data_IF_416806003423
#
_entry.id   IF_416806003423
#
_cell.length_a   1.000
_cell.length_b   1.000
_cell.length_c   1.000
_cell.angle_alpha   90.00
_cell.angle_beta   90.00
_cell.angle_gamma   90.00
#
_symmetry.space_group_name_H-M   'P 1'
#
loop_
_entity.id
_entity.type
_entity.pdbx_description
1 polymer ?
#
# COMPACT_ATOMS: atom_id res chain seq x y z
N UNK A 1 12.72 22.15 -7.62
CA UNK A 1 12.57 21.58 -6.56
C UNK A 1 11.71 20.10 -6.01
N UNK A 2 12.09 19.17 -6.21
CA UNK A 2 11.33 18.25 -6.21
C UNK A 2 11.16 17.57 -4.39
N UNK A 3 10.01 17.54 -3.54
CA UNK A 3 9.87 17.15 -2.55
C UNK A 3 9.31 15.83 -2.51
N UNK A 4 9.16 15.28 -0.99
CA UNK A 4 8.96 13.89 -1.61
C UNK A 4 7.82 13.90 -0.04
N UNK A 5 6.82 12.94 0.05
CA UNK A 5 5.93 12.65 1.03
C UNK A 5 5.83 11.13 1.28
N UNK A 6 5.84 10.41 2.52
CA UNK A 6 6.37 9.94 2.84
C UNK A 6 5.44 9.36 4.39
N UNK A 7 4.84 8.51 4.72
CA UNK A 7 3.67 7.55 5.01
C UNK A 7 3.16 6.38 5.61
N UNK A 8 3.31 6.21 6.93
CA UNK A 8 2.75 4.44 6.86
C UNK A 8 1.32 4.26 7.35
N UNK A 9 1.05 3.00 6.77
CA UNK A 9 -0.15 2.33 6.77
C UNK A 9 -0.45 1.39 7.44
N UNK A 10 -1.20 0.59 8.22
CA UNK A 10 -0.88 -0.81 8.59
C UNK A 10 -2.68 -0.99 8.69
N UNK A 11 -2.85 -2.46 7.63
CA UNK A 11 -4.20 -2.68 7.20
C UNK A 11 -4.31 -4.23 7.68
N UNK A 12 -5.56 -4.79 8.71
CA UNK A 12 -5.78 -5.82 9.02
C UNK A 12 -7.00 -6.23 8.91
N UNK A 13 -6.95 -7.63 8.38
CA UNK A 13 -7.91 -8.44 8.28
C UNK A 13 -8.21 -9.70 7.87
N UNK A 14 -8.54 -10.53 7.11
CA UNK A 14 -8.93 -12.20 6.76
C UNK A 14 -8.04 -12.30 5.63
N UNK A 15 -7.82 -13.01 5.44
CA UNK A 15 -7.35 -13.76 3.81
C UNK A 15 -7.99 -15.04 4.05
N UNK A 16 -8.65 -15.19 2.88
CA UNK A 16 -9.29 -16.28 2.08
C UNK A 16 -8.93 -16.93 1.03
N UNK A 17 -8.37 -18.57 1.22
CA UNK A 17 -7.65 -18.97 0.10
C UNK A 17 -8.70 -20.33 -0.24
N UNK A 18 -8.04 -20.28 -1.90
CA UNK A 18 -9.27 -21.09 -2.82
C UNK A 18 -9.23 -22.60 -2.01
N UNK A 19 -7.97 -23.14 -2.34
CA UNK A 19 -7.64 -24.62 -2.25
C UNK A 19 -6.55 -24.56 -1.29
N UNK A 20 -6.04 -24.28 -0.49
CA UNK A 20 -5.12 -24.31 0.58
C UNK A 20 -5.95 -23.82 2.35
N UNK A 21 -5.43 -24.74 2.90
CA UNK A 21 -6.15 -24.48 4.93
C UNK A 21 -4.71 -23.83 5.41
N UNK A 22 -5.47 -23.03 6.42
CA UNK A 22 -6.73 -22.93 6.88
C UNK A 22 -7.26 -21.92 5.62
N UNK A 23 -9.01 -22.20 5.44
CA UNK A 23 -9.43 -21.70 4.28
C UNK A 23 -9.40 -19.96 4.37
N UNK A 24 -9.55 -19.45 5.79
CA UNK A 24 -9.71 -17.95 6.32
C UNK A 24 -8.77 -18.07 7.53
N UNK A 25 -7.96 -16.95 7.43
CA UNK A 25 -7.08 -16.32 8.19
C UNK A 25 -6.55 -15.25 8.30
N UNK A 26 -6.90 -14.92 9.82
CA UNK A 26 -5.86 -13.48 9.58
C UNK A 26 -5.08 -12.63 9.17
N UNK A 27 -4.98 -11.61 8.29
CA UNK A 27 -3.76 -10.94 7.71
C UNK A 27 -3.21 -9.65 8.18
N UNK A 28 -2.34 -9.62 7.75
CA UNK A 28 -1.65 -7.71 8.53
C UNK A 28 -0.38 -7.56 7.70
N UNK A 29 -1.34 -6.26 6.90
CA UNK A 29 -0.07 -5.35 5.92
C UNK A 29 0.20 -4.46 6.43
N UNK A 30 1.50 -3.84 6.47
CA UNK A 30 1.92 -2.89 6.63
C UNK A 30 3.17 -2.13 5.76
N UNK A 31 2.63 -1.02 5.42
CA UNK A 31 2.81 -0.54 4.22
C UNK A 31 3.91 1.27 4.38
N UNK A 32 4.99 0.91 4.31
CA UNK A 32 5.33 2.50 3.68
C UNK A 32 5.23 3.39 2.47
N UNK A 33 4.52 4.09 2.23
CA UNK A 33 4.48 4.83 0.89
C UNK A 33 5.40 5.83 0.40
N UNK A 34 5.88 5.96 -0.95
CA UNK A 34 6.38 6.88 -0.66
C UNK A 34 5.83 7.52 -2.02
N UNK A 35 6.00 9.15 -2.18
CA UNK A 35 4.96 9.89 -3.31
C UNK A 35 5.57 11.04 -3.42
N UNK A 36 5.83 11.32 -4.56
CA UNK A 36 6.56 12.45 -5.30
C UNK A 36 5.74 13.39 -5.23
N UNK A 37 6.62 14.79 -4.69
CA UNK A 37 5.76 15.89 -4.26
C UNK A 37 4.95 16.16 -2.82
N UNK A 38 4.22 16.89 -2.79
CA UNK A 38 3.22 16.74 -1.68
C UNK A 38 1.68 16.12 -2.37
N UNK A 39 0.82 15.93 -1.53
CA UNK A 39 -0.18 14.79 -1.67
C UNK A 39 -1.63 15.62 -0.94
N UNK A 40 -2.24 15.54 -2.25
CA UNK A 40 -3.56 16.60 -2.26
C UNK A 40 -4.84 15.93 -2.47
N UNK A 41 -6.37 15.83 -2.13
CA UNK A 41 -7.02 15.61 -2.38
C UNK A 41 -7.22 14.97 -3.74
N UNK A 42 -6.81 16.46 -4.37
CA UNK A 42 -7.05 16.07 -6.15
C UNK A 42 -5.85 15.25 -6.46
N UNK A 43 -4.93 14.99 -5.92
CA UNK A 43 -3.96 14.31 -6.69
C UNK A 43 -4.15 12.78 -7.44
N UNK A 44 -3.44 12.66 -8.66
CA UNK A 44 -3.65 11.49 -9.15
C UNK A 44 -1.86 11.30 -9.26
N UNK A 45 -1.29 10.49 -8.43
CA UNK A 45 -0.17 10.07 -8.33
C UNK A 45 0.09 8.81 -7.79
N UNK A 46 1.32 8.17 -8.55
CA UNK A 46 1.65 6.09 -8.01
C UNK A 46 2.73 6.93 -6.74
N UNK A 47 2.22 5.91 -6.04
CA UNK A 47 3.13 5.87 -4.68
C UNK A 47 3.86 4.64 -4.95
N UNK A 48 5.30 4.45 -4.33
CA UNK A 48 6.31 3.43 -4.09
C UNK A 48 5.90 3.18 -2.72
N UNK A 49 5.61 1.90 -2.35
CA UNK A 49 5.13 0.91 -1.71
C UNK A 49 6.17 -0.07 -1.59
N UNK A 50 6.38 0.00 -0.02
CA UNK A 50 7.16 -1.31 0.66
C UNK A 50 7.04 -1.92 2.00
N UNK A 51 7.20 -2.60 2.17
CA UNK A 51 6.49 -3.10 4.06
C UNK A 51 6.58 -4.45 3.95
N UNK A 52 5.62 -5.04 5.15
CA UNK A 52 5.55 -6.60 5.50
C UNK A 52 4.03 -6.79 4.95
N UNK A 53 3.88 -8.14 4.71
CA UNK A 53 2.57 -8.99 5.15
C UNK A 53 2.89 -10.20 5.82
N UNK A 54 1.97 -10.30 6.96
CA UNK A 54 2.36 -11.46 7.99
C UNK A 54 0.61 -12.05 8.27
N UNK A 55 0.77 -13.37 8.02
CA UNK A 55 -0.53 -14.14 8.26
C UNK A 55 0.08 -15.99 8.79
N UNK A 56 -0.96 -16.46 9.35
CA UNK A 56 -0.06 -17.65 9.39
C UNK A 56 0.24 -18.69 8.68
N UNK A 57 -0.44 -18.75 7.28
CA UNK A 57 -0.07 -19.43 6.45
C UNK A 57 1.27 -19.20 5.44
N UNK A 58 1.16 -17.72 5.46
CA UNK A 58 2.29 -17.14 4.64
C UNK A 58 3.64 -16.83 5.48
N UNK A 59 3.45 -17.02 6.87
CA UNK A 59 4.28 -16.11 8.06
C UNK A 59 4.94 -14.61 7.74
N UNK A 60 5.80 -14.10 7.63
CA UNK A 60 5.79 -12.93 7.42
C UNK A 60 6.82 -12.62 5.88
N UNK A 61 6.30 -12.26 5.08
CA UNK A 61 6.80 -11.89 3.90
C UNK A 61 7.25 -10.52 3.47
N UNK A 62 7.77 -10.19 3.00
CA UNK A 62 8.45 -8.79 2.07
C UNK A 62 6.69 -8.52 1.48
N UNK A 63 6.33 -7.38 0.78
CA UNK A 63 5.82 -6.73 0.21
C UNK A 63 6.08 -5.16 -0.36
N UNK A 64 6.13 -5.23 -1.87
CA UNK A 64 6.56 -4.47 -2.54
C UNK A 64 5.90 -4.06 -3.78
N UNK A 65 5.78 -2.55 -3.89
CA UNK A 65 4.96 -2.35 -5.24
C UNK A 65 4.38 -1.18 -5.28
N UNK A 66 3.33 -0.82 -6.06
CA UNK A 66 2.72 0.46 -6.53
C UNK A 66 1.08 0.68 -5.78
N UNK A 67 1.18 2.34 -5.21
CA UNK A 67 -0.24 2.40 -4.77
C UNK A 67 -0.81 3.61 -5.40
N UNK A 68 -1.44 3.64 -6.53
CA UNK A 68 -1.80 4.83 -7.45
C UNK A 68 -3.02 5.47 -6.30
N UNK A 69 -2.87 6.83 -5.93
CA UNK A 69 -3.19 7.47 -5.25
C UNK A 69 -4.14 8.53 -6.16
N UNK A 70 -6.09 8.24 -6.20
CA UNK A 70 -6.26 9.58 -6.98
C UNK A 70 -7.91 9.23 -6.39
N UNK A 71 -7.83 10.21 -5.63
CA UNK A 71 -9.16 9.91 -4.58
C UNK A 71 -10.51 10.61 -5.29
N UNK A 72 -10.28 12.00 -5.58
CA UNK A 72 -11.32 12.49 -6.75
C UNK A 72 -11.12 12.61 -8.16
N UNK A 73 -10.15 12.10 -8.77
CA UNK A 73 -9.83 12.17 -10.29
C UNK A 73 -10.42 10.69 -10.71
N UNK A 74 -10.21 9.56 -10.23
CA UNK A 74 -10.66 8.54 -10.13
C UNK A 74 -11.66 7.67 -9.10
N UNK A 75 -11.92 8.51 -8.16
CA UNK A 75 -12.52 8.06 -7.02
C UNK A 75 -11.83 6.69 -6.30
N UNK A 76 -10.57 6.01 -6.76
CA UNK A 76 -10.03 4.80 -6.00
C UNK A 76 -8.96 5.30 -5.95
N UNK A 77 -8.26 4.29 -4.63
CA UNK A 77 -6.63 4.35 -4.61
C UNK A 77 -6.35 2.46 -4.54
N UNK A 78 -5.45 2.44 -5.88
CA UNK A 78 -5.28 0.79 -6.40
C UNK A 78 -3.95 0.53 -5.31
N UNK A 79 -3.88 -0.76 -4.98
CA UNK A 79 -2.70 -1.01 -4.50
C UNK A 79 -2.36 -2.47 -5.62
N UNK A 80 -1.32 -2.42 -5.73
CA UNK A 80 -0.53 -4.04 -6.67
C UNK A 80 1.02 -3.93 -6.25
N UNK A 81 0.63 -4.98 -5.08
CA UNK A 81 1.97 -5.93 -4.58
C UNK A 81 2.68 -7.07 -4.56
N UNK A 82 3.70 -6.84 -4.77
CA UNK A 82 4.19 -8.62 -4.79
C UNK A 82 4.34 -8.75 -3.65
N UNK A 83 4.85 -9.91 -3.07
CA UNK A 83 4.66 -10.73 -2.13
C UNK A 83 5.75 -11.41 -2.28
N UNK A 84 7.49 -11.04 -1.73
CA UNK A 84 8.49 -12.31 -1.52
C UNK A 84 8.54 -12.82 -0.62
N UNK A 85 9.76 -13.95 -0.79
CA UNK A 85 9.80 -14.87 0.30
C UNK A 85 9.32 -16.41 0.32
N UNK A 86 9.25 -16.93 -0.94
CA UNK A 86 8.48 -18.09 -1.47
C UNK A 86 8.12 -18.03 -2.48
N UNK A 87 6.76 -19.03 -3.01
CA UNK A 87 6.06 -18.68 -3.85
C UNK A 87 5.64 -17.20 -4.15
N UNK A 88 5.98 -17.03 -5.44
CA UNK A 88 5.41 -15.76 -6.08
C UNK A 88 3.84 -15.48 -5.99
N UNK A 89 3.55 -14.96 -4.91
CA UNK A 89 2.47 -13.97 -4.85
C UNK A 89 1.97 -12.59 -5.56
N UNK A 90 1.05 -12.12 -5.92
CA UNK A 90 0.65 -10.84 -6.15
C UNK A 90 -1.14 -10.18 -5.21
N UNK A 91 -0.70 -9.17 -4.73
CA UNK A 91 -2.09 -8.86 -4.42
C UNK A 91 -2.61 -7.56 -4.71
N UNK A 92 -3.46 -7.94 -5.55
CA UNK A 92 -4.51 -6.41 -5.92
C UNK A 92 -5.55 -6.18 -5.45
N UNK A 93 -5.54 -4.57 -5.41
CA UNK A 93 -6.83 -4.53 -4.14
C UNK A 93 -6.63 -2.72 -4.70
N UNK A 94 -8.26 -2.32 -4.31
CA UNK A 94 -8.70 -1.15 -4.67
C UNK A 94 -9.62 -0.67 -3.70
N UNK A 95 -9.80 0.29 -2.80
CA UNK A 95 -10.23 1.28 -1.99
C UNK A 95 -11.16 2.15 -2.85
N UNK A 96 -12.47 1.52 -2.60
CA UNK A 96 -13.46 3.12 -4.10
C UNK A 96 -14.13 3.96 -2.93
N UNK A 97 -14.27 5.11 -3.38
CA UNK A 97 -14.52 6.59 -2.39
C UNK A 97 -15.77 6.76 -3.33
N UNK A 98 -17.08 6.43 -2.40
CA UNK A 98 -18.17 6.79 -2.60
C UNK A 98 -18.60 7.99 -2.30
N UNK A 99 -19.57 8.80 -2.35
CA UNK A 99 -19.91 10.20 -1.71
C UNK A 99 -20.54 9.82 -0.74
N UNK A 100 -21.59 8.55 -1.06
CA UNK A 100 -22.65 7.91 -0.17
C UNK A 100 -22.07 7.88 1.43
N UNK A 101 -21.16 7.23 1.26
CA UNK A 101 -19.89 6.46 2.74
C UNK A 101 -18.67 6.53 2.60
N UNK A 102 -17.90 8.03 2.54
CA UNK A 102 -16.48 8.07 1.92
C UNK A 102 -15.89 7.35 3.34
N UNK A 103 -16.01 7.58 4.95
CA UNK A 103 -15.18 7.00 5.39
C UNK A 103 -15.18 5.70 5.52
N UNK A 104 -16.11 5.02 5.29
CA UNK A 104 -16.47 3.53 5.37
C UNK A 104 -15.23 2.65 4.01
N UNK A 105 -15.82 3.85 3.02
CA UNK A 105 -15.17 3.04 1.47
C UNK A 105 -13.86 3.35 1.54
N UNK A 106 -12.82 4.07 2.72
CA UNK A 106 -11.65 4.37 2.47
C UNK A 106 -11.07 3.54 3.78
N UNK A 107 -11.78 3.04 4.05
CA UNK A 107 -11.48 2.66 5.43
C UNK A 107 -11.18 0.81 5.19
N UNK A 108 -11.54 0.39 3.77
CA UNK A 108 -11.94 -1.04 3.38
C UNK A 108 -11.26 -1.55 1.85
N UNK A 109 -9.93 -1.81 2.06
CA UNK A 109 -9.53 -2.87 0.96
C UNK A 109 -10.00 -4.31 0.32
N UNK A 110 -10.76 -4.64 -0.37
CA UNK A 110 -11.18 -5.71 -1.11
C UNK A 110 -9.66 -5.81 -1.78
N UNK A 111 -9.06 -6.92 -1.86
CA UNK A 111 -7.94 -7.61 -2.63
C UNK A 111 -8.48 -9.10 -3.15
N UNK A 112 -7.30 -9.36 -4.17
CA UNK A 112 -7.36 -10.62 -4.74
C UNK A 112 -6.03 -11.10 -5.28
N UNK A 113 -5.42 -11.93 -4.56
CA UNK A 113 -4.19 -13.11 -4.12
C UNK A 113 -4.42 -13.38 -5.64
N UNK A 114 -3.36 -13.89 -6.29
CA UNK A 114 -2.81 -14.32 -7.50
C UNK A 114 -1.31 -14.93 -7.80
N UNK A 115 -0.79 -15.59 -8.43
CA UNK A 115 0.00 -16.61 -8.18
C UNK A 115 0.89 -16.27 -9.27
N UNK A 116 1.87 -16.76 -9.53
CA UNK A 116 3.07 -16.26 -10.70
C UNK A 116 2.49 -16.80 -11.98
N UNK A 117 1.46 -17.10 -12.11
CA UNK A 117 0.69 -17.74 -13.46
C UNK A 117 -0.89 -16.52 -13.59
N UNK A 118 -0.40 -15.63 -12.61
CA UNK A 118 -2.04 -15.23 -13.41
C UNK A 118 -2.92 -15.74 -12.39
N UNK A 119 -2.77 -16.69 -11.48
CA UNK A 119 -4.28 -17.63 -11.29
C UNK A 119 -4.40 -17.27 -9.64
N UNK A 120 -5.70 -16.81 -9.59
CA UNK A 120 -6.83 -16.27 -8.33
C UNK A 120 -6.68 -17.36 -7.29
N UNK A 121 -5.91 -17.46 -6.42
CA UNK A 121 -5.39 -18.22 -5.14
C UNK A 121 -6.22 -17.96 -3.87
N UNK A 122 -6.59 -16.79 -3.64
CA UNK A 122 -6.92 -15.94 -3.08
C UNK A 122 -7.68 -14.57 -2.70
N UNK A 123 -8.39 -14.21 -1.99
CA UNK A 123 -8.90 -13.22 -1.82
C UNK A 123 -8.63 -12.37 -0.48
N UNK A 124 -8.64 -11.22 0.04
CA UNK A 124 -8.26 -10.65 1.18
C UNK A 124 -9.54 -9.22 1.22
N UNK A 125 -9.78 -9.56 2.37
CA UNK A 125 -10.60 -7.89 2.86
C UNK A 125 -9.76 -7.78 4.43
N UNK A 126 -8.84 -6.22 3.87
CA UNK A 126 -7.90 -5.91 4.57
C UNK A 126 -8.95 -4.42 5.39
N UNK A 127 -8.98 -3.60 6.28
CA UNK A 127 -9.37 -2.79 6.73
C UNK A 127 -8.59 -1.96 7.69
N UNK A 128 -8.54 -0.66 7.03
CA UNK A 128 -7.73 0.90 8.05
C UNK A 128 -8.60 0.89 9.32
N UNK A 129 -8.11 0.39 10.15
CA UNK A 129 -8.57 0.67 11.98
C UNK A 129 -8.66 2.38 12.04
N UNK A 130 -9.70 3.06 12.02
CA UNK A 130 -9.91 4.91 11.42
C UNK A 130 -9.56 5.07 13.49
N UNK A 131 -9.95 5.05 14.27
CA UNK A 131 -9.97 5.32 15.48
C UNK A 131 -8.44 4.72 16.09
N UNK A 132 -7.86 4.01 15.70
CA UNK A 132 -6.60 3.58 16.46
C UNK A 132 -5.11 3.55 15.30
N UNK A 133 -5.76 3.81 14.01
CA UNK A 133 -4.49 4.22 13.52
C UNK A 133 -4.29 5.40 12.95
N UNK A 134 -5.62 6.09 12.48
CA UNK A 134 -5.72 7.36 12.19
C UNK A 134 -4.52 8.77 12.75
N UNK A 135 -4.16 8.63 13.78
CA UNK A 135 -3.39 9.38 14.59
C UNK A 135 -1.60 8.86 14.29
N UNK A 136 -1.42 7.54 14.09
CA UNK A 136 -0.53 7.09 13.64
C UNK A 136 -0.06 7.24 12.31
N UNK A 137 -1.08 7.34 11.49
CA UNK A 137 -1.04 7.46 10.29
C UNK A 137 -1.05 9.60 10.02
N UNK A 138 -1.31 10.07 10.57
CA UNK A 138 -0.55 10.85 10.58
C UNK A 138 0.32 11.81 11.21
N UNK A 139 0.58 11.08 12.36
CA UNK A 139 2.07 11.45 12.70
C UNK A 139 3.37 10.69 11.96
N UNK A 140 3.09 9.70 10.74
CA UNK A 140 3.84 9.45 10.01
C UNK A 140 3.90 10.00 9.41
N UNK A 141 3.17 11.24 8.33
CA UNK A 141 3.36 11.76 7.38
C UNK A 141 4.77 12.76 7.51
N UNK A 142 5.80 12.77 6.11
CA UNK A 142 6.56 13.18 6.27
C UNK A 142 6.72 13.95 5.08
N UNK A 143 7.18 14.76 5.15
CA UNK A 143 7.50 16.30 3.70
C UNK A 143 8.94 16.39 4.07
N UNK A 144 9.60 15.75 3.17
CA UNK A 144 11.07 15.98 2.89
C UNK A 144 11.80 16.95 1.64
N UNK A 145 12.19 17.93 1.22
CA UNK A 145 12.53 18.34 0.32
C UNK A 145 14.28 17.53 -0.23
N UNK A 146 14.47 17.46 -1.18
CA UNK A 146 15.83 17.10 -1.64
C UNK A 146 16.54 18.38 -1.90
N UNK A 147 17.48 18.34 -1.37
CA UNK A 147 18.26 19.59 -1.56
C UNK A 147 19.03 19.05 -3.01
N UNK A 148 19.20 18.81 -4.17
CA UNK A 148 20.36 18.31 -5.34
C UNK A 148 21.47 18.61 -4.45
N UNK A 149 22.35 17.59 -4.03
CA UNK A 149 23.83 17.91 -3.77
C UNK A 149 24.62 18.71 -4.90
N UNK A 150 24.53 20.03 -4.96
CA UNK A 150 25.56 20.56 -5.97
C UNK A 150 26.89 19.22 -6.23
N UNK A 151 26.94 19.31 -7.51
CA UNK A 151 28.06 18.55 -7.97
C UNK A 151 29.45 19.59 -7.71
N UNK A 152 30.01 19.39 -6.68
CA UNK A 152 31.33 20.02 -6.36
C UNK A 152 32.25 19.96 -8.05
N UNK A 153 32.68 21.40 -8.58
CA UNK A 153 32.68 21.09 -10.03
C UNK A 153 34.31 20.73 -9.76
N UNK A 154 34.60 19.55 -10.36
CA UNK A 154 36.26 19.27 -10.48
C UNK A 154 36.88 19.91 -10.89
N UNK A 155 37.78 21.11 -9.97
CA UNK A 155 38.91 21.82 -10.81
C UNK A 155 39.72 20.76 -11.33
N UNK A 156 39.97 20.65 -12.44
CA UNK A 156 41.04 20.07 -13.54
C UNK A 156 42.36 21.18 -13.34
N UNK A 157 43.70 20.54 -13.30
CA UNK A 157 44.83 21.25 -13.39
C UNK A 157 45.11 22.48 -14.64
#
# INVERSE_FOLDING_TARGET
>A
MHGVTTFREVLTGRLRWRERRPWVEPVRLELELTVPGALWPWSDVEAVAGGTIRSPSLGERAAAGTVRIAPLAAGRIRYRLDLAGGEPLHLDGWKSLTLRRPVWTMTHLPATVTDGAGTVVGEAWLRFLLRRDLARLLASFRYSRTVPTGVRGARLP
#
